data_IF_603333946638
#
_entry.id   IF_603333946638
#
_cell.length_a   1.000
_cell.length_b   1.000
_cell.length_c   1.000
_cell.angle_alpha   90.00
_cell.angle_beta   90.00
_cell.angle_gamma   90.00
#
_symmetry.space_group_name_H-M   'P 1'
#
loop_
_entity.id
_entity.type
_entity.pdbx_description
1 polymer ?
#
# COMPACT_ATOMS: atom_id res chain seq x y z
N UNK A 1 -12.56 -13.53 -1.59
CA UNK A 1 -11.36 -12.61 -2.55
C UNK A 1 -10.67 -12.28 -1.75
N UNK A 2 -8.51 -12.80 -1.63
CA UNK A 2 -7.76 -12.51 -1.07
C UNK A 2 -7.00 -11.26 -1.76
N UNK A 3 -6.32 -10.71 -1.12
CA UNK A 3 -5.89 -8.89 -1.48
C UNK A 3 -4.79 -8.86 -0.65
N UNK A 4 -3.43 -8.58 -1.53
CA UNK A 4 -2.54 -8.14 -1.01
C UNK A 4 -2.07 -6.75 -1.53
N UNK A 5 -1.30 -5.77 -0.81
CA UNK A 5 -1.18 -4.70 -0.93
C UNK A 5 0.84 -4.85 -0.23
N UNK A 6 0.95 -3.98 -1.27
CA UNK A 6 2.58 -3.48 -0.80
C UNK A 6 2.80 -2.42 -1.07
N UNK A 7 3.73 -1.94 -0.14
CA UNK A 7 4.78 -0.20 -0.37
C UNK A 7 5.92 -0.59 0.18
N UNK A 8 6.56 -0.81 -0.61
CA UNK A 8 8.32 -0.43 -0.85
C UNK A 8 9.33 0.39 -0.72
N UNK A 9 8.72 2.04 -0.26
CA UNK A 9 9.67 3.27 0.12
C UNK A 9 9.86 3.04 1.71
N UNK A 10 9.96 3.84 2.42
CA UNK A 10 10.86 3.84 3.78
C UNK A 10 9.41 3.95 4.33
N UNK A 11 9.62 3.51 5.68
CA UNK A 11 8.44 2.61 6.17
C UNK A 11 7.76 1.19 5.86
N UNK A 12 8.18 0.80 4.86
CA UNK A 12 7.66 -0.47 4.02
C UNK A 12 6.34 -1.28 4.68
N UNK A 13 5.15 -1.58 4.08
CA UNK A 13 4.44 -2.09 4.61
C UNK A 13 3.88 -3.33 4.13
N UNK A 14 3.27 -4.64 4.36
CA UNK A 14 2.60 -5.41 3.54
C UNK A 14 1.20 -4.95 4.39
N UNK A 15 -0.08 -4.96 3.66
CA UNK A 15 -1.68 -5.58 3.99
C UNK A 15 -2.20 -6.40 3.20
N UNK A 16 -2.71 -7.03 4.09
CA UNK A 16 -3.48 -8.46 3.42
C UNK A 16 -5.17 -7.96 3.83
N UNK A 17 -6.16 -8.10 2.73
CA UNK A 17 -7.66 -8.21 3.15
C UNK A 17 -8.05 -10.08 3.07
N UNK A 18 -8.56 -10.49 3.41
CA UNK A 18 -9.21 -11.94 3.67
C UNK A 18 -10.31 -12.09 4.58
N UNK A 19 -11.54 -12.30 3.95
CA UNK A 19 -12.68 -12.43 4.41
C UNK A 19 -13.02 -11.65 5.41
N UNK A 20 -12.87 -10.04 4.66
CA UNK A 20 -13.53 -9.28 5.43
C UNK A 20 -12.81 -8.76 6.60
N UNK A 21 -11.37 -9.53 6.48
CA UNK A 21 -10.65 -9.11 7.58
C UNK A 21 -9.54 -8.09 7.04
N UNK A 22 -8.62 -6.98 7.62
CA UNK A 22 -7.58 -6.28 7.20
C UNK A 22 -6.32 -6.49 8.20
N UNK A 23 -5.32 -7.26 7.42
CA UNK A 23 -4.05 -6.91 8.36
C UNK A 23 -2.80 -6.64 7.93
N UNK A 24 -2.69 -5.65 8.27
CA UNK A 24 -1.16 -4.99 8.46
C UNK A 24 -0.19 -5.13 9.28
N UNK A 25 1.15 -5.23 8.03
CA UNK A 25 2.69 -5.47 8.65
C UNK A 25 3.47 -4.08 8.31
N UNK A 26 4.00 -3.60 9.44
CA UNK A 26 4.84 -2.62 9.14
C UNK A 26 6.07 -3.63 9.06
N UNK A 27 6.90 -3.53 8.16
CA UNK A 27 8.02 -3.73 8.07
C UNK A 27 9.52 -4.09 9.01
N UNK A 28 9.33 -2.64 8.99
CA UNK A 28 10.34 -1.65 10.50
C UNK A 28 10.08 -2.53 11.76
N UNK A 29 8.73 -3.12 12.29
CA UNK A 29 8.67 -4.00 13.52
C UNK A 29 9.09 -5.77 13.13
N UNK A 30 8.83 -6.38 11.65
CA UNK A 30 9.09 -7.36 11.50
C UNK A 30 10.91 -7.68 11.47
N UNK A 31 11.41 -6.24 11.35
CA UNK A 31 13.03 -6.50 10.67
C UNK A 31 14.01 -6.22 11.95
N UNK A 32 12.89 -5.04 12.95
CA UNK A 32 13.61 -4.37 13.84
C UNK A 32 14.22 -3.42 13.82
N UNK A 33 14.17 -2.95 12.20
CA UNK A 33 15.05 -1.88 11.36
C UNK A 33 13.90 -0.43 11.06
N UNK A 34 14.78 0.60 11.61
CA UNK A 34 13.86 2.01 12.03
C UNK A 34 13.57 2.25 10.49
N UNK A 35 12.76 2.93 10.09
CA UNK A 35 12.42 3.19 8.57
C UNK A 35 13.24 2.79 7.56
N UNK A 36 12.64 1.27 7.82
CA UNK A 36 12.96 0.36 6.67
C UNK A 36 12.70 0.16 5.37
N UNK A 37 13.26 0.39 4.25
CA UNK A 37 12.76 -0.03 2.94
C UNK A 37 13.03 -1.43 2.04
N UNK A 38 11.96 -1.74 1.71
CA UNK A 38 11.97 -3.22 1.24
C UNK A 38 12.88 -3.36 -0.23
N UNK A 39 12.11 -1.68 -0.84
CA UNK A 39 12.60 -1.26 -2.41
C UNK A 39 14.10 -0.81 -2.23
N UNK A 40 15.05 -1.39 -0.79
CA UNK A 40 16.95 -0.81 -0.62
C UNK A 40 17.18 -2.13 -1.18
N UNK A 41 16.46 -3.38 -0.54
CA UNK A 41 17.31 -4.86 0.06
C UNK A 41 17.32 -5.61 -1.14
N UNK A 42 17.72 -6.82 -1.39
CA UNK A 42 18.65 -7.70 -2.63
C UNK A 42 16.70 -8.44 -3.11
N UNK A 43 16.43 -8.68 -4.30
CA UNK A 43 15.44 -9.14 -3.81
C UNK A 43 15.37 -10.80 -3.56
N UNK A 44 16.59 -11.32 -2.94
CA UNK A 44 16.15 -12.50 -1.81
C UNK A 44 16.01 -12.46 -0.99
N UNK A 45 16.38 -11.21 -0.22
CA UNK A 45 15.99 -10.74 1.23
C UNK A 45 14.17 -10.25 1.23
N UNK A 46 14.24 -9.74 -0.06
CA UNK A 46 12.50 -9.20 -0.38
C UNK A 46 11.70 -10.28 -0.43
N UNK A 47 12.09 -11.54 -0.82
CA UNK A 47 11.46 -12.86 -0.77
C UNK A 47 11.48 -13.20 0.46
N UNK A 48 12.67 -13.77 0.95
CA UNK A 48 12.30 -13.86 2.76
C UNK A 48 11.80 -13.30 3.84
N UNK A 49 11.75 -11.72 3.29
CA UNK A 49 11.09 -10.83 4.24
C UNK A 49 9.50 -10.76 4.21
N UNK A 50 8.84 -11.11 3.06
CA UNK A 50 7.60 -11.17 2.44
C UNK A 50 6.97 -12.49 2.69
N UNK A 51 8.10 -13.90 2.82
CA UNK A 51 7.42 -14.97 3.37
C UNK A 51 7.38 -14.70 4.57
N UNK A 52 8.14 -14.28 5.49
CA UNK A 52 7.95 -14.25 6.75
C UNK A 52 6.95 -12.98 7.40
N UNK A 53 6.78 -11.95 6.59
CA UNK A 53 5.40 -11.40 6.98
C UNK A 53 4.43 -12.12 6.62
N UNK A 54 3.92 -13.00 5.74
CA UNK A 54 2.65 -13.90 5.60
C UNK A 54 2.83 -14.90 6.33
N UNK A 55 3.92 -15.54 7.08
CA UNK A 55 4.18 -16.46 8.00
C UNK A 55 3.48 -16.16 9.43
N UNK A 56 3.83 -14.62 9.75
CA UNK A 56 3.63 -14.13 10.79
C UNK A 56 1.99 -14.14 10.99
N UNK A 57 1.40 -13.77 9.91
CA UNK A 57 -0.15 -14.01 9.66
C UNK A 57 -0.83 -15.11 9.30
N UNK A 58 -0.19 -16.16 9.21
CA UNK A 58 -1.02 -17.01 8.55
C UNK A 58 -1.58 -17.40 7.37
N UNK A 59 -0.89 -16.65 6.70
CA UNK A 59 -1.58 -16.55 5.14
C UNK A 59 -0.84 -17.18 3.88
N UNK A 60 -1.24 -17.99 2.94
CA UNK A 60 -0.47 -18.75 1.94
C UNK A 60 -0.62 -17.66 1.04
N UNK A 61 0.83 -17.36 0.60
CA UNK A 61 1.37 -16.72 -0.87
C UNK A 61 0.32 -17.16 -2.11
N UNK A 62 -0.67 -16.84 -1.92
CA UNK A 62 -1.78 -16.90 -3.13
C UNK A 62 -2.99 -15.98 -3.31
N UNK A 63 -2.76 -15.07 -4.31
CA UNK A 63 -3.96 -13.62 -4.06
C UNK A 63 -4.96 -13.66 -5.22
N UNK A 64 -5.68 -12.98 -5.13
CA UNK A 64 -6.37 -13.05 -6.67
C UNK A 64 -6.17 -11.57 -6.97
N UNK A 65 -5.69 -10.62 -6.14
CA UNK A 65 -4.91 -9.24 -6.79
C UNK A 65 -3.45 -8.80 -5.51
N UNK A 66 -3.00 -8.41 -6.27
CA UNK A 66 -1.91 -7.33 -5.79
C UNK A 66 -2.02 -5.90 -5.98
N UNK A 67 -2.08 -5.41 -5.00
CA UNK A 67 -2.21 -3.72 -5.33
C UNK A 67 -0.61 -3.28 -4.51
N UNK A 68 0.03 -2.54 -5.61
CA UNK A 68 1.46 -2.12 -6.13
C UNK A 68 1.17 -0.58 -5.13
N UNK A 69 1.48 -0.29 -4.07
CA UNK A 69 1.85 1.07 -3.82
C UNK A 69 3.02 2.00 -3.34
N UNK A 70 3.73 1.53 -4.80
CA UNK A 70 4.83 2.00 -4.46
C UNK A 70 4.48 2.94 -5.64
N UNK A 71 5.10 4.46 -5.09
CA UNK A 71 4.92 5.83 -5.96
C UNK A 71 5.99 5.80 -7.14
N UNK A 72 6.62 5.81 -6.87
CA UNK A 72 8.44 5.65 -7.93
C UNK A 72 8.02 4.51 -9.19
N UNK A 73 7.06 3.77 -9.19
CA UNK A 73 7.30 2.92 -9.89
C UNK A 73 6.09 3.40 -11.24
N UNK A 74 5.13 3.82 -11.82
CA UNK A 74 4.88 4.59 -11.88
C UNK A 74 5.30 5.36 -13.28
N UNK A 75 6.71 5.49 -13.65
CA UNK A 75 7.39 5.92 -14.94
C UNK A 75 8.44 5.10 -15.78
N UNK A 76 8.78 3.53 -15.48
CA UNK A 76 9.44 2.84 -16.71
C UNK A 76 8.89 1.44 -16.20
N UNK A 77 7.92 1.42 -15.21
CA UNK A 77 8.07 -1.03 -15.09
C UNK A 77 9.30 -1.29 -14.34
N UNK A 78 9.65 -0.05 -12.85
CA UNK A 78 10.72 -0.46 -12.48
C UNK A 78 11.30 -1.76 -12.31
N UNK A 79 12.83 -2.03 -11.92
CA UNK A 79 13.21 -3.12 -11.74
C UNK A 79 12.40 -3.92 -10.53
N UNK A 80 11.99 -2.77 -9.31
CA UNK A 80 11.50 -3.38 -8.25
C UNK A 80 10.20 -3.98 -8.31
N UNK A 81 9.29 -3.74 -9.72
CA UNK A 81 8.22 -4.80 -10.03
C UNK A 81 8.20 -5.79 -10.04
N UNK A 82 9.47 -5.62 -11.51
CA UNK A 82 9.90 -6.87 -11.70
C UNK A 82 10.31 -7.98 -10.98
N UNK A 83 10.93 -7.49 -9.88
CA UNK A 83 11.52 -8.52 -8.27
C UNK A 83 10.63 -9.18 -7.93
N UNK A 84 9.13 -8.48 -7.79
CA UNK A 84 7.49 -8.34 -6.54
C UNK A 84 7.21 -9.68 -7.53
N UNK A 85 6.93 -9.54 -9.00
CA UNK A 85 6.24 -10.56 -9.57
C UNK A 85 6.73 -11.39 -9.44
N UNK A 86 7.86 -12.01 -9.16
CA UNK A 86 8.40 -13.29 -8.84
C UNK A 86 8.12 -13.73 -7.57
N UNK A 87 8.28 -13.43 -6.68
CA UNK A 87 7.79 -13.12 -5.43
C UNK A 87 6.24 -13.70 -4.40
N UNK A 88 5.49 -12.44 -5.26
CA UNK A 88 4.23 -12.61 -5.05
C UNK A 88 3.34 -13.23 -6.24
N UNK A 89 2.88 -14.67 -5.87
CA UNK A 89 1.92 -15.28 -6.24
C UNK A 89 0.12 -14.92 -6.70
N UNK A 90 -0.21 -13.91 -7.75
CA UNK A 90 -1.51 -13.11 -7.70
C UNK A 90 -2.08 -13.21 -9.19
N UNK A 91 -3.15 -12.97 -9.52
CA UNK A 91 -3.58 -13.18 -10.14
C UNK A 91 -3.82 -12.11 -11.33
N UNK A 92 -4.20 -10.60 -10.70
CA UNK A 92 -3.92 -9.71 -11.55
C UNK A 92 -3.35 -8.34 -10.36
N UNK A 93 -2.53 -7.66 -11.01
CA UNK A 93 -1.86 -6.61 -10.44
C UNK A 93 -2.79 -5.01 -10.43
N UNK A 94 -2.99 -4.13 -10.18
CA UNK A 94 -3.31 -3.00 -9.82
C UNK A 94 -2.39 -2.27 -9.11
N UNK A 95 -2.36 -0.39 -9.75
CA UNK A 95 -1.84 0.25 -9.39
C UNK A 95 -2.40 1.31 -8.19
N UNK A 96 -1.61 1.06 -6.57
CA UNK A 96 -2.48 1.99 -5.80
C UNK A 96 -2.94 3.14 -6.23
N UNK A 97 -3.71 4.17 -5.30
CA UNK A 97 -3.86 5.67 -5.64
C UNK A 97 -2.74 6.61 -5.04
N UNK A 98 -2.45 7.80 -5.51
CA UNK A 98 -1.31 8.30 -5.24
C UNK A 98 -1.16 8.79 -3.14
N UNK A 99 0.13 9.12 -3.13
CA UNK A 99 0.23 9.38 -2.20
C UNK A 99 -0.99 9.66 -0.73
N UNK A 100 -1.50 10.97 -1.33
CA UNK A 100 -2.19 12.33 -0.52
C UNK A 100 -3.64 11.50 -0.68
N UNK A 101 -3.85 10.52 -1.50
CA UNK A 101 -5.32 10.27 -1.42
C UNK A 101 -4.95 8.74 -0.79
N UNK A 102 -4.05 8.08 -0.36
CA UNK A 102 -4.02 7.20 0.25
C UNK A 102 -4.01 7.56 1.53
N UNK A 103 -3.74 9.02 2.27
CA UNK A 103 -3.95 9.26 3.53
C UNK A 103 -5.39 9.99 3.55
N UNK A 104 -6.22 10.46 2.84
CA UNK A 104 -7.31 10.59 2.67
C UNK A 104 -8.26 9.02 3.26
N UNK A 105 -8.19 8.31 1.87
CA UNK A 105 -8.71 6.91 2.31
C UNK A 105 -8.45 6.47 3.69
N UNK A 106 -7.20 6.30 4.03
CA UNK A 106 -6.94 6.16 5.42
C UNK A 106 -8.01 6.81 6.28
N UNK A 107 -7.62 8.02 6.66
CA UNK A 107 -8.45 8.94 7.78
C UNK A 107 -9.86 8.45 7.20
N UNK A 108 -10.91 8.83 6.37
CA UNK A 108 -12.22 8.83 5.78
C UNK A 108 -12.54 7.52 6.33
N UNK A 109 -12.03 6.42 6.10
CA UNK A 109 -12.49 4.83 6.37
C UNK A 109 -12.95 4.71 7.60
N UNK A 110 -11.79 5.57 8.21
CA UNK A 110 -11.57 5.11 9.83
C UNK A 110 -12.79 6.36 10.99
N UNK A 111 -12.94 7.35 9.82
CA UNK A 111 -13.93 8.42 10.26
C UNK A 111 -15.12 7.96 10.65
N UNK A 112 -15.89 8.70 11.89
CA UNK A 112 -17.15 8.41 11.73
C UNK A 112 -18.21 9.17 10.53
N UNK A 113 -17.74 10.10 9.88
CA UNK A 113 -18.41 10.58 8.87
C UNK A 113 -19.20 10.49 7.56
N UNK A 114 -20.24 10.28 7.26
CA UNK A 114 -20.78 9.99 5.79
C UNK A 114 -20.58 10.80 5.12
N UNK A 115 -20.43 12.14 5.06
CA UNK A 115 -19.65 13.15 3.98
C UNK A 115 -18.82 13.85 5.02
N UNK A 116 -17.64 13.99 4.32
CA UNK A 116 -16.15 14.63 4.57
C UNK A 116 -15.83 15.79 3.32
N UNK A 117 -15.38 16.80 4.32
CA UNK A 117 -14.01 17.10 3.29
C UNK A 117 -12.85 16.74 4.01
N UNK A 118 -11.73 16.86 3.02
CA UNK A 118 -10.22 15.94 3.78
C UNK A 118 -9.45 16.76 3.27
N UNK A 119 -8.91 16.99 3.90
CA UNK A 119 -7.30 18.24 4.15
C UNK A 119 -6.06 17.00 4.06
N UNK A 120 -5.31 16.85 3.18
CA UNK A 120 -4.19 15.88 3.35
C UNK A 120 -2.83 17.12 2.56
N UNK A 121 -2.13 16.76 3.77
CA UNK A 121 -0.71 17.34 4.03
C UNK A 121 0.41 17.15 4.51
N UNK A 122 1.35 17.26 3.75
CA UNK A 122 2.54 16.15 3.92
C UNK A 122 3.65 16.95 3.39
N UNK A 123 5.10 16.14 3.77
CA UNK A 123 6.85 17.04 3.14
C UNK A 123 6.48 17.06 1.39
N UNK A 124 6.01 15.92 1.15
CA UNK A 124 5.79 15.69 -0.34
C UNK A 124 4.98 14.09 -0.85
N UNK A 125 4.36 14.27 -2.19
CA UNK A 125 4.36 13.18 -2.85
C UNK A 125 3.71 13.54 -4.16
N UNK A 126 3.35 12.19 -4.92
CA UNK A 126 3.33 12.21 -6.21
C UNK A 126 1.93 13.16 -6.83
N UNK A 127 1.07 13.78 -5.88
CA UNK A 127 0.03 14.38 -6.17
C UNK A 127 0.69 15.92 -5.50
N UNK A 128 1.76 15.85 -4.97
CA UNK A 128 2.32 17.62 -4.38
C UNK A 128 2.01 17.32 -2.59
N UNK A 129 2.72 18.30 -2.11
CA UNK A 129 2.36 18.64 -0.46
C UNK A 129 0.89 19.37 0.08
N UNK A 130 -0.07 19.21 -0.75
CA UNK A 130 -1.13 19.57 -0.16
C UNK A 130 -2.37 19.16 -0.59
N UNK A 131 -3.63 18.69 -0.49
CA UNK A 131 -4.26 18.16 -1.45
C UNK A 131 -5.93 18.42 -0.82
N UNK A 132 -7.18 18.68 -1.46
CA UNK A 132 -8.14 18.64 -0.76
C UNK A 132 -9.07 17.37 -1.59
N UNK A 133 -10.12 16.90 -1.01
CA UNK A 133 -10.83 15.36 -1.24
C UNK A 133 -12.08 15.56 -0.42
N UNK A 134 -12.97 15.57 -1.55
CA UNK A 134 -14.98 15.63 -0.70
C UNK A 134 -14.86 13.95 -0.58
N UNK A 135 -15.56 13.65 0.29
CA UNK A 135 -16.10 11.90 0.51
C UNK A 135 -17.07 11.36 0.66
N UNK A 136 -17.56 10.40 0.22
CA UNK A 136 -18.78 9.88 0.85
C UNK A 136 -18.95 8.56 0.98
N UNK A 137 -19.84 8.12 2.02
CA UNK A 137 -19.64 6.76 2.07
C UNK A 137 -19.96 5.54 1.09
N UNK A 138 -20.82 5.95 0.07
CA UNK A 138 -20.77 5.55 -1.15
C UNK A 138 -19.53 5.81 -2.03
N UNK A 139 -19.16 6.80 -2.16
CA UNK A 139 -17.60 6.99 -3.48
C UNK A 139 -16.34 6.86 -2.70
N UNK A 140 -16.03 7.23 -1.55
CA UNK A 140 -14.97 6.90 -1.13
C UNK A 140 -14.33 8.64 -1.03
N UNK A 141 -13.27 8.79 -0.75
CA UNK A 141 -12.44 10.42 -1.44
C UNK A 141 -11.71 10.57 -2.88
N UNK A 142 -12.43 11.55 -3.32
CA UNK A 142 -12.27 11.95 -4.81
C UNK A 142 -11.81 13.27 -4.42
N UNK A 143 -10.93 13.32 -5.58
CA UNK A 143 -10.34 14.52 -5.92
C UNK A 143 -11.41 15.73 -6.27
N UNK A 144 -11.16 16.98 -5.59
CA UNK A 144 -12.19 18.28 -5.65
C UNK A 144 -11.63 18.63 -6.74
N UNK A 145 -12.37 18.52 -8.62
CA UNK A 145 -12.23 18.96 -9.43
C UNK A 145 -12.07 20.83 -9.35
N UNK A 146 -11.12 21.15 -9.47
CA UNK A 146 -10.25 22.31 -9.74
C UNK A 146 -11.41 23.35 -11.00
#
# INVERSE_FOLDING_TARGET
MRIISTYAGHESSISVYDNGKITIIELDKLTGEKYFSLGKVSAVEQSEIIEQALETIDVDNDFDMWINGSYHQRRNGTLEEKKMENIINYKRTVYGPGHHLCHAHSAYWQSPFDKAYIISSDGGGNDGVFNIYRATRRSGPLADEQ
#
